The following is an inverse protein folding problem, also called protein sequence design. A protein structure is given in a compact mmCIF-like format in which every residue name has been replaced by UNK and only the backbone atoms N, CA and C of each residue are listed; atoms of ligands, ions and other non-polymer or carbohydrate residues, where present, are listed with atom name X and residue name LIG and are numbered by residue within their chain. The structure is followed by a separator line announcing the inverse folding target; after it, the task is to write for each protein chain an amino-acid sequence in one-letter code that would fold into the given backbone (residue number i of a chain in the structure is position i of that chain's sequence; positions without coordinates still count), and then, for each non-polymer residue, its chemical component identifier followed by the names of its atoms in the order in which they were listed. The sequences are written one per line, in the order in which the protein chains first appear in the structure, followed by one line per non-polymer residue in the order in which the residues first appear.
data_IF_734628403482
#
_entry.id   IF_734628403482
#
_cell.length_a   1.000
_cell.length_b   1.000
_cell.length_c   1.000
_cell.angle_alpha   90.00
_cell.angle_beta   90.00
_cell.angle_gamma   90.00
#
_symmetry.space_group_name_H-M   'P 1'
#
loop_
_entity.id
_entity.type
_entity.pdbx_description
1 polymer ?
#
# COMPACT_ATOMS: atom_id res chain seq x y z
N UNK A 1 35.88 -31.92 40.22
CA UNK A 1 35.11 -31.46 39.93
C UNK A 1 34.71 -30.20 38.92
N UNK A 2 34.05 -30.32 37.53
CA UNK A 2 34.37 -28.35 36.70
C UNK A 2 33.32 -28.41 36.26
N UNK A 3 32.86 -27.33 36.84
CA UNK A 3 31.38 -26.62 36.76
C UNK A 3 30.94 -26.31 35.65
N UNK A 4 30.04 -26.80 35.27
CA UNK A 4 29.00 -27.01 33.78
C UNK A 4 28.52 -25.29 34.14
N UNK A 5 28.47 -24.46 33.31
CA UNK A 5 28.01 -23.05 32.94
C UNK A 5 26.74 -23.31 31.84
N UNK A 6 25.38 -23.32 32.28
CA UNK A 6 24.80 -23.16 31.36
C UNK A 6 24.80 -21.51 30.42
N UNK A 7 24.84 -22.36 29.19
CA UNK A 7 24.68 -21.84 28.27
C UNK A 7 23.13 -20.94 28.09
N UNK A 8 22.96 -19.48 27.93
CA UNK A 8 21.82 -19.08 27.48
C UNK A 8 21.47 -19.23 26.49
N UNK A 9 20.31 -19.61 26.25
CA UNK A 9 19.71 -19.86 24.90
C UNK A 9 18.94 -18.34 24.70
N UNK A 10 19.34 -17.43 23.94
CA UNK A 10 18.45 -16.32 23.58
C UNK A 10 17.62 -16.76 22.70
N UNK A 11 16.56 -17.15 22.86
CA UNK A 11 15.28 -17.33 22.13
C UNK A 11 14.76 -16.24 21.17
N UNK A 12 15.66 -15.71 20.37
CA UNK A 12 15.05 -14.49 19.44
C UNK A 12 14.07 -15.24 18.68
N UNK A 13 12.55 -15.02 18.81
CA UNK A 13 11.60 -15.19 18.37
C UNK A 13 12.12 -14.93 16.55
N UNK A 14 12.14 -16.27 15.92
CA UNK A 14 12.31 -15.38 14.31
C UNK A 14 11.25 -15.45 13.77
N UNK A 15 11.01 -14.33 13.45
CA UNK A 15 9.67 -13.48 12.77
C UNK A 15 9.81 -14.39 11.70
N UNK A 16 8.57 -15.08 11.10
CA UNK A 16 8.62 -15.81 9.73
C UNK A 16 7.97 -14.76 8.86
N UNK A 17 8.98 -14.20 8.31
CA UNK A 17 8.51 -13.19 7.08
C UNK A 17 8.02 -13.56 5.62
N UNK A 18 8.40 -14.80 5.71
CA UNK A 18 8.03 -15.30 3.78
C UNK A 18 7.34 -16.79 4.54
N UNK A 19 6.34 -17.21 4.10
CA UNK A 19 5.64 -18.85 3.76
C UNK A 19 5.78 -19.01 3.00
N UNK A 20 5.83 -20.42 2.29
CA UNK A 20 5.76 -21.23 1.27
C UNK A 20 3.67 -21.30 1.12
N UNK A 21 3.69 -20.78 0.05
CA UNK A 21 2.35 -21.19 -0.13
C UNK A 21 1.80 -22.85 -0.80
N UNK A 22 1.15 -23.32 -1.17
CA UNK A 22 0.20 -24.51 -1.81
C UNK A 22 0.99 -24.93 -3.18
N UNK A 23 1.10 -23.86 -3.84
CA UNK A 23 1.40 -23.79 -5.13
C UNK A 23 3.53 -23.62 -5.29
N UNK A 24 4.19 -23.88 -4.07
CA UNK A 24 5.67 -24.07 -3.48
C UNK A 24 6.05 -22.82 -3.88
N UNK A 25 4.97 -21.37 -4.24
CA UNK A 25 5.72 -20.09 -4.25
C UNK A 25 6.14 -19.33 -3.02
N UNK A 26 7.41 -18.99 -2.39
CA UNK A 26 7.46 -18.59 -1.38
C UNK A 26 6.93 -16.50 -1.36
N UNK A 27 5.89 -16.66 -0.20
CA UNK A 27 5.08 -14.88 -0.28
C UNK A 27 5.88 -14.78 1.45
N UNK A 28 5.31 -13.35 0.98
CA UNK A 28 5.58 -12.54 2.27
C UNK A 28 4.29 -12.82 2.95
N UNK A 29 5.13 -13.27 4.39
CA UNK A 29 4.06 -14.38 5.67
C UNK A 29 2.29 -13.23 5.89
N UNK A 30 2.34 -11.93 5.39
CA UNK A 30 1.28 -11.23 5.26
C UNK A 30 0.10 -11.50 4.11
N UNK A 31 1.17 -12.19 3.16
CA UNK A 31 0.12 -12.48 2.13
C UNK A 31 -1.01 -13.61 2.59
N UNK A 32 -0.29 -14.69 3.46
CA UNK A 32 -0.89 -15.82 3.76
C UNK A 32 -0.70 -17.18 2.02
N UNK A 33 -1.00 -18.43 1.79
CA UNK A 33 -0.36 -19.10 1.29
C UNK A 33 -0.90 -19.15 -0.16
N UNK A 34 -1.76 -17.54 -0.52
CA UNK A 34 -1.81 -17.70 -2.24
C UNK A 34 -3.14 -17.55 -2.34
N UNK A 35 -3.62 -18.59 -2.15
CA UNK A 35 -5.11 -18.94 -2.74
C UNK A 35 -6.30 -18.11 -2.19
N UNK A 36 -6.30 -16.97 -1.07
CA UNK A 36 -6.90 -15.78 -0.88
C UNK A 36 -6.71 -14.30 -1.68
N UNK A 37 -7.69 -13.85 -1.05
CA UNK A 37 -7.90 -12.26 -1.67
C UNK A 37 -6.42 -11.92 -1.42
N UNK A 38 -6.31 -11.53 -0.44
CA UNK A 38 -4.78 -10.77 0.27
C UNK A 38 -3.58 -11.73 -0.65
N UNK A 39 -3.48 -13.14 -1.21
CA UNK A 39 -2.59 -13.62 -1.65
C UNK A 39 -2.35 -13.43 -3.01
N UNK A 40 -3.50 -13.36 -3.75
CA UNK A 40 -3.60 -12.70 -5.16
C UNK A 40 -3.52 -11.52 -5.31
N UNK A 41 -4.07 -10.36 -4.24
CA UNK A 41 -3.34 -9.34 -4.20
C UNK A 41 -2.27 -8.64 -4.09
N UNK A 42 -1.34 -9.52 -2.99
CA UNK A 42 0.06 -9.67 -2.98
C UNK A 42 0.87 -10.37 -4.60
N UNK A 43 0.65 -11.01 -5.10
CA UNK A 43 1.14 -12.01 -6.67
C UNK A 43 1.14 -10.70 -7.36
N UNK A 44 -0.08 -10.25 -8.05
CA UNK A 44 -0.77 -9.40 -8.88
C UNK A 44 -0.70 -7.90 -8.91
N UNK A 45 -1.16 -7.11 -7.77
CA UNK A 45 -1.30 -5.85 -7.45
C UNK A 45 0.24 -5.34 -6.50
N UNK A 46 0.38 -5.61 -4.98
CA UNK A 46 1.15 -5.00 -4.14
C UNK A 46 2.55 -4.87 -4.78
N UNK A 47 3.17 -3.87 -5.04
CA UNK A 47 4.64 -3.51 -5.46
C UNK A 47 4.44 -3.85 -7.15
N UNK A 48 3.70 -4.23 -8.07
CA UNK A 48 3.40 -3.84 -9.51
C UNK A 48 3.26 -2.77 -9.79
N UNK A 49 4.74 -1.83 -10.71
CA UNK A 49 4.14 -0.87 -11.02
C UNK A 49 2.75 -0.59 -11.83
N UNK A 50 2.56 0.12 -11.87
CA UNK A 50 0.80 1.23 -12.72
C UNK A 50 0.81 2.30 -13.09
N UNK A 51 0.41 2.73 -14.17
CA UNK A 51 0.16 4.07 -14.67
C UNK A 51 -1.40 4.18 -14.74
N UNK A 52 -2.26 3.12 -14.13
CA UNK A 52 -3.48 3.26 -14.13
C UNK A 52 -4.38 3.86 -13.25
N UNK A 53 -5.12 5.06 -13.87
CA UNK A 53 -5.18 6.42 -12.95
C UNK A 53 -6.53 5.67 -11.98
N UNK A 54 -7.28 4.85 -12.49
CA UNK A 54 -8.40 4.39 -11.71
C UNK A 54 -7.38 3.07 -10.47
N UNK A 55 -6.49 2.90 -10.91
CA UNK A 55 -5.81 1.69 -9.47
C UNK A 55 -4.77 2.71 -9.10
N UNK A 56 -4.36 3.53 -9.21
CA UNK A 56 -3.59 4.56 -8.46
C UNK A 56 -4.76 5.27 -7.86
N UNK A 57 -5.75 5.61 -8.22
CA UNK A 57 -6.87 6.56 -7.39
C UNK A 57 -7.70 5.60 -6.21
N UNK A 58 -7.75 4.31 -6.78
CA UNK A 58 -7.95 3.21 -6.01
C UNK A 58 -6.80 2.97 -4.39
N UNK A 59 -5.92 2.55 -5.02
CA UNK A 59 -4.33 2.75 -3.64
C UNK A 59 -4.41 4.06 -2.88
N UNK A 60 -4.82 4.91 -3.18
CA UNK A 60 -4.60 6.00 -2.45
C UNK A 60 -6.04 6.30 -1.43
N UNK A 61 -7.31 5.81 -1.95
CA UNK A 61 -8.53 6.32 -1.45
C UNK A 61 -8.40 5.06 -0.30
N UNK A 62 -7.43 3.82 -0.60
CA UNK A 62 -7.99 2.71 0.83
C UNK A 62 -6.34 2.83 1.20
N UNK A 63 -5.54 3.88 1.04
CA UNK A 63 -4.46 4.52 2.49
C UNK A 63 -5.79 5.61 3.01
N UNK A 64 -5.95 6.47 2.33
CA UNK A 64 -7.52 7.16 3.12
C UNK A 64 -8.12 6.53 4.32
N UNK A 65 -8.68 5.42 3.84
CA UNK A 65 -9.80 4.72 4.80
C UNK A 65 -8.97 4.06 5.76
N UNK A 66 -7.51 3.38 5.41
CA UNK A 66 -6.39 2.82 6.35
C UNK A 66 -6.43 3.64 7.67
N UNK A 67 -6.05 5.08 7.55
CA UNK A 67 -5.57 6.05 8.74
C UNK A 67 -6.22 5.91 10.10
N UNK A 68 -5.94 5.20 11.11
CA UNK A 68 -6.23 4.73 12.17
C UNK A 68 -6.92 3.30 12.40
N UNK A 69 -6.80 2.28 11.28
CA UNK A 69 -7.36 1.09 11.06
C UNK A 69 -6.37 0.28 10.76
N UNK A 70 -6.58 -0.81 10.63
CA UNK A 70 -5.85 -2.54 10.35
C UNK A 70 -6.07 -2.36 8.32
N UNK A 71 -5.02 -2.56 7.54
CA UNK A 71 -5.24 -2.81 6.15
C UNK A 71 -6.16 -3.68 6.19
N UNK A 72 -6.10 -4.96 6.57
CA UNK A 72 -6.89 -6.38 6.79
C UNK A 72 -8.80 -5.57 6.60
N UNK A 73 -9.09 -5.18 7.49
CA UNK A 73 -9.95 -4.12 7.54
C UNK A 73 -10.57 -3.25 6.63
N UNK A 74 -9.84 -2.43 5.68
CA UNK A 74 -9.90 -1.83 4.67
C UNK A 74 -10.08 -2.84 3.28
N UNK A 75 -8.61 -3.47 3.04
CA UNK A 75 -8.51 -4.21 1.51
C UNK A 75 -10.52 -5.21 2.14
N UNK A 76 -10.75 -5.99 3.17
CA UNK A 76 -11.68 -6.93 3.20
C UNK A 76 -13.41 -6.28 2.69
N UNK A 77 -13.09 -4.63 2.89
CA UNK A 77 -14.08 -3.75 2.20
C UNK A 77 -13.73 -3.50 0.46
N UNK A 78 -12.81 -3.69 -0.16
CA UNK A 78 -12.10 -3.25 -1.64
C UNK A 78 -13.35 -3.49 -2.23
N UNK A 79 -13.77 -4.66 -2.72
CA UNK A 79 -15.28 -4.57 -3.50
C UNK A 79 -16.04 -3.76 -3.34
N UNK A 80 -16.46 -3.70 -1.95
CA UNK A 80 -17.82 -2.74 -1.93
C UNK A 80 -17.33 -1.07 -1.68
N UNK A 81 -16.05 -0.82 -1.77
CA UNK A 81 -15.21 0.61 -1.82
C UNK A 81 -15.46 0.80 -3.63
N UNK A 82 -15.43 -0.52 -4.58
CA UNK A 82 -15.31 -0.43 -6.00
C UNK A 82 -16.40 0.19 -6.29
N UNK A 83 -17.56 -0.33 -5.60
CA UNK A 83 -19.08 -0.11 -6.25
C UNK A 83 -19.78 1.19 -5.58
N UNK A 84 -19.11 1.75 -4.23
CA UNK A 84 -19.35 3.12 -3.67
C UNK A 84 -19.23 4.00 -4.67
N UNK A 85 -17.64 3.91 -4.74
CA UNK A 85 -16.88 5.27 -5.78
C UNK A 85 -17.05 4.36 -7.22
N UNK A 86 -17.63 3.78 -7.93
CA UNK A 86 -18.19 3.60 -9.20
C UNK A 86 -16.83 3.94 -9.92
N UNK A 87 -16.53 2.46 -9.31
CA UNK A 87 -15.35 1.72 -9.60
C UNK A 87 -13.85 2.45 -9.98
N UNK A 88 -14.20 3.57 -8.77
CA UNK A 88 -12.19 4.71 -8.69
C UNK A 88 -12.12 5.61 -9.89
N UNK A 89 -13.33 5.17 -11.24
CA UNK A 89 -13.42 6.20 -12.34
C UNK A 89 -13.23 7.67 -11.91
N UNK A 90 -11.97 8.56 -11.89
CA UNK A 90 -12.03 9.44 -11.04
C UNK A 90 -12.62 10.72 -11.55
N UNK A 91 -13.41 11.17 -12.60
CA UNK A 91 -14.28 11.89 -13.40
C UNK A 91 -15.63 11.70 -13.21
N UNK A 92 -15.91 10.55 -12.41
CA UNK A 92 -17.19 9.98 -11.83
C UNK A 92 -17.23 10.04 -10.54
N UNK A 93 -16.14 9.83 -10.06
CA UNK A 93 -16.02 10.06 -8.19
C UNK A 93 -16.23 11.61 -8.35
N UNK A 94 -15.31 12.88 -8.89
CA UNK A 94 -15.02 13.98 -9.09
C UNK A 94 -16.84 14.89 -9.17
N UNK A 95 -17.25 13.93 -9.98
CA UNK A 95 -18.92 14.50 -9.89
C UNK A 95 -20.28 14.08 -9.01
N UNK A 96 -19.33 13.33 -7.89
CA UNK A 96 -20.19 13.10 -6.83
C UNK A 96 -20.94 14.45 -5.84
N UNK A 97 -22.07 14.15 -5.52
CA UNK A 97 -22.84 15.40 -5.01
C UNK A 97 -22.23 15.45 -3.38
N UNK A 98 -22.96 16.36 -2.40
CA UNK A 98 -23.04 16.31 -1.61
C UNK A 98 -24.46 15.07 -0.65
N UNK A 99 -25.12 15.04 -1.70
CA UNK A 99 -26.49 13.80 -1.57
C UNK A 99 -25.89 12.47 -1.79
N UNK A 100 -24.69 12.21 -2.80
CA UNK A 100 -23.82 10.89 -2.76
C UNK A 100 -22.74 10.68 -1.67
N UNK A 101 -22.54 11.53 -1.14
CA UNK A 101 -21.88 11.65 0.45
C UNK A 101 -22.50 11.09 1.60
N UNK A 102 -23.61 11.62 1.75
CA UNK A 102 -25.17 11.62 2.73
C UNK A 102 -25.32 9.87 2.86
N UNK A 103 -26.08 9.58 1.27
CA UNK A 103 -25.85 8.19 1.30
C UNK A 103 -24.77 7.34 1.75
N UNK A 104 -23.70 7.40 0.75
CA UNK A 104 -22.52 6.44 1.71
C UNK A 104 -22.33 6.74 2.89
N UNK A 105 -22.31 7.51 3.70
CA UNK A 105 -22.30 7.50 4.89
C UNK A 105 -23.24 6.97 5.89
N UNK A 106 -24.51 6.19 5.06
CA UNK A 106 -25.34 5.24 5.76
C UNK A 106 -24.62 4.02 4.79
N UNK A 107 -24.44 3.84 4.22
CA UNK A 107 -23.86 3.05 3.42
C UNK A 107 -22.76 1.70 4.73
N UNK A 108 -23.48 1.12 5.42
CA UNK A 108 -22.74 -0.35 6.53
C UNK A 108 -21.66 -1.03 5.41
N UNK A 109 -21.61 -1.63 4.26
CA UNK A 109 -21.17 -2.06 3.68
C UNK A 109 -19.49 -1.27 3.39
N UNK A 110 -19.24 -0.32 3.43
CA UNK A 110 -17.64 0.72 3.82
C UNK A 110 -17.78 1.19 4.80
N UNK A 111 -17.19 1.65 5.13
CA UNK A 111 -16.39 2.53 6.24
C UNK A 111 -16.98 3.70 6.35
N UNK A 112 -17.79 4.08 7.58
CA UNK A 112 -18.72 4.96 7.58
C UNK A 112 -18.12 6.12 8.21
N UNK A 113 -16.54 6.83 7.58
CA UNK A 113 -16.41 8.24 7.91
C UNK A 113 -16.71 9.35 6.90
N UNK A 114 -17.58 10.49 7.30
CA UNK A 114 -18.09 11.57 6.53
C UNK A 114 -16.92 12.13 5.92
N UNK A 115 -15.69 12.38 6.77
CA UNK A 115 -14.48 13.17 6.33
C UNK A 115 -13.63 12.44 5.14
N UNK A 116 -13.61 11.18 5.22
CA UNK A 116 -12.86 10.34 4.65
C UNK A 116 -13.26 9.85 3.20
N UNK A 117 -15.24 10.09 3.29
CA UNK A 117 -15.96 9.67 2.03
C UNK A 117 -15.60 11.23 1.29
N UNK A 118 -15.47 12.73 1.90
CA UNK A 118 -15.43 13.89 1.46
C UNK A 118 -13.64 14.17 0.84
N UNK A 119 -12.99 13.43 1.84
CA UNK A 119 -11.81 13.53 0.70
C UNK A 119 -11.56 12.54 -0.33
N UNK A 120 -11.99 11.35 -0.27
CA UNK A 120 -12.41 10.48 -1.68
C UNK A 120 -12.65 11.59 -2.69
N UNK A 121 -13.79 12.25 -2.52
CA UNK A 121 -14.31 13.17 -3.89
C UNK A 121 -13.76 14.68 -3.79
N UNK A 122 -13.05 14.93 -2.92
CA UNK A 122 -11.85 16.06 -2.99
C UNK A 122 -10.80 15.27 -3.81
N UNK A 123 -10.24 14.38 -3.61
CA UNK A 123 -8.89 13.94 -4.22
C UNK A 123 -9.09 13.48 -5.47
N UNK A 124 -10.74 13.24 -5.85
CA UNK A 124 -10.77 12.74 -7.54
C UNK A 124 -10.81 14.42 -8.10
N UNK A 125 -11.13 15.25 -7.47
CA UNK A 125 -11.32 16.73 -8.11
C UNK A 125 -9.90 17.19 -8.25
N UNK A 126 -9.20 17.03 -7.30
CA UNK A 126 -7.90 17.28 -6.92
C UNK A 126 -7.10 16.75 -8.34
N UNK A 127 -7.14 15.37 -8.67
CA UNK A 127 -6.87 14.32 -9.22
C UNK A 127 -7.08 14.98 -11.12
N UNK A 128 -8.26 15.47 -11.17
CA UNK A 128 -8.90 16.03 -12.44
C UNK A 128 -7.83 17.47 -12.96
N UNK A 129 -7.44 17.78 -12.09
CA UNK A 129 -7.18 19.53 -12.18
C UNK A 129 -5.41 19.17 -11.51
N UNK A 130 -4.54 18.22 -11.45
CA UNK A 130 -3.46 18.02 -11.03
C UNK A 130 -2.63 17.94 -12.21
N UNK A 131 -1.34 19.30 -11.62
CA UNK A 131 -0.21 19.13 -12.79
C UNK A 131 1.04 19.48 -11.57
N UNK A 132 2.21 18.20 -12.07
CA UNK A 132 1.85 17.55 -13.05
C UNK A 132 0.91 16.00 -11.95
N UNK A 133 0.86 15.46 -13.03
CA UNK A 133 -0.43 14.15 -12.80
C UNK A 133 0.50 14.02 -11.62
N UNK A 134 -0.74 12.61 -10.35
CA UNK A 134 -0.53 11.52 -9.92
C UNK A 134 0.50 10.52 -10.44
N UNK A 135 0.31 10.51 -11.17
CA UNK A 135 1.10 9.11 -11.81
C UNK A 135 2.76 9.85 -11.98
N UNK A 136 2.65 11.17 -12.41
CA UNK A 136 4.14 12.11 -12.96
C UNK A 136 4.74 12.06 -11.80
N UNK A 137 3.65 12.29 -10.59
CA UNK A 137 4.51 12.85 -9.00
C UNK A 137 4.87 11.47 -8.42
N UNK A 138 4.26 9.90 -8.70
CA UNK A 138 4.88 8.85 -8.11
C UNK A 138 5.66 8.61 -8.86
N UNK A 139 6.40 8.75 -10.39
CA UNK A 139 6.99 8.18 -10.40
C UNK A 139 8.23 9.11 -10.37
N UNK A 140 8.10 10.43 -10.03
CA UNK A 140 9.42 11.09 -9.90
C UNK A 140 9.92 11.22 -8.04
N UNK A 141 8.76 10.30 -7.44
CA UNK A 141 9.61 10.15 -5.95
C UNK A 141 9.87 8.53 -5.85
N UNK A 142 9.96 7.35 -7.02
CA UNK A 142 10.31 5.98 -7.33
C UNK A 142 11.44 5.99 -6.08
N UNK A 143 11.47 4.86 -5.46
CA UNK A 143 12.41 4.39 -4.83
C UNK A 143 12.87 3.13 -4.96
N UNK A 144 14.02 3.21 -5.89
CA UNK A 144 14.81 2.03 -6.07
C UNK A 144 15.69 1.36 -4.89
N UNK A 145 15.20 -0.05 -4.30
CA UNK A 145 16.39 -0.27 -3.46
C UNK A 145 17.63 -1.22 -4.16
N UNK A 146 18.11 -1.14 -2.93
CA UNK A 146 19.60 -2.08 -3.56
C UNK A 146 19.47 -3.29 -3.48
N UNK A 147 18.39 -3.49 -2.39
CA UNK A 147 18.15 -4.96 -1.59
C UNK A 147 16.89 -5.41 -1.08
N UNK A 148 16.18 -5.96 -1.26
CA UNK A 148 14.93 -7.19 -0.54
C UNK A 148 14.84 -6.16 0.82
N UNK A 149 14.00 -5.65 1.83
CA UNK A 149 14.09 -5.67 3.23
C UNK A 149 14.44 -7.16 3.61
N UNK A 150 14.95 -7.16 4.82
CA UNK A 150 15.38 -8.60 5.35
C UNK A 150 13.61 -9.46 6.15
N UNK A 151 12.94 -7.96 6.62
CA UNK A 151 11.91 -8.30 7.32
C UNK A 151 10.85 -7.50 7.41
N UNK A 152 9.65 -7.58 7.75
CA UNK A 152 8.86 -6.75 7.74
C UNK A 152 8.98 -5.28 8.21
N UNK A 153 9.37 -5.75 9.76
CA UNK A 153 10.09 -5.20 10.77
C UNK A 153 11.13 -4.04 10.30
N UNK A 154 11.99 -4.45 9.30
CA UNK A 154 12.87 -3.45 8.52
C UNK A 154 12.16 -2.46 7.73
N UNK A 155 10.63 -2.41 7.75
CA UNK A 155 10.39 -1.46 6.39
C UNK A 155 9.75 -0.04 7.07
N UNK A 156 10.52 0.94 6.94
CA UNK A 156 10.27 2.97 7.64
C UNK A 156 9.01 2.97 7.76
N UNK A 157 8.14 3.44 8.80
CA UNK A 157 6.65 3.81 8.36
C UNK A 157 6.52 4.95 7.20
N UNK A 158 8.21 5.93 7.02
CA UNK A 158 7.83 6.68 5.89
C UNK A 158 9.35 6.44 4.94
N UNK A 159 9.70 7.51 4.63
CA UNK A 159 10.34 8.02 3.99
C UNK A 159 10.78 9.22 3.67
N UNK A 160 12.22 10.07 2.87
CA UNK A 160 12.00 11.45 2.20
C UNK A 160 11.44 11.51 1.38
N UNK A 161 11.01 10.46 0.29
CA UNK A 161 10.51 10.54 -1.10
C UNK A 161 8.73 10.43 -0.86
N UNK A 162 8.39 9.62 0.24
CA UNK A 162 7.03 9.67 0.52
C UNK A 162 6.46 11.02 1.22
N UNK A 163 7.61 11.71 1.80
CA UNK A 163 7.29 12.93 2.75
C UNK A 163 7.18 14.08 1.94
N UNK A 164 8.26 13.97 0.53
CA UNK A 164 8.53 15.12 -0.17
C UNK A 164 6.94 15.22 -1.32
N UNK A 165 6.10 13.57 -1.99
CA UNK A 165 5.39 13.57 -2.60
C UNK A 165 4.26 14.09 -1.50
N UNK A 166 3.96 13.70 -0.16
CA UNK A 166 2.92 14.30 0.33
C UNK A 166 2.77 15.33 0.50
N UNK A 167 4.16 16.23 0.27
CA UNK A 167 3.87 17.72 0.02
C UNK A 167 3.48 18.64 -0.77
N UNK A 168 4.01 17.32 -1.87
CA UNK A 168 3.43 17.83 -3.32
C UNK A 168 2.13 17.33 -3.62
N UNK A 169 1.73 16.24 -2.84
CA UNK A 169 0.06 16.29 -3.18
C UNK A 169 -0.87 17.24 -2.51
N UNK A 170 -0.38 17.65 -0.82
CA UNK A 170 -1.15 18.24 -0.26
C UNK A 170 -1.31 19.54 -0.88
N UNK A 171 -0.27 20.42 -1.68
CA UNK A 171 -0.10 21.10 -2.54
C UNK A 171 -0.75 21.39 -3.55
N UNK A 172 -1.29 20.35 -4.20
CA UNK A 172 -2.53 20.09 -4.93
C UNK A 172 -3.63 19.63 -4.72
N UNK A 173 -3.80 20.22 -3.38
CA UNK A 173 -5.38 20.00 -2.22
C UNK A 173 -5.76 18.29 -2.50
N UNK A 174 -4.59 17.85 -2.14
CA UNK A 174 -5.20 16.00 -1.80
C UNK A 174 -5.24 16.32 -0.24
N UNK A 175 -6.46 15.42 0.32
CA UNK A 175 -6.37 15.12 1.86
C UNK A 175 -6.60 13.84 2.07
N UNK A 176 -5.82 13.90 3.46
CA UNK A 176 -5.23 12.80 4.43
C UNK A 176 -4.17 11.72 3.77
N UNK A 177 -3.33 13.11 2.85
CA UNK A 177 -2.32 12.39 2.36
C UNK A 177 -0.80 12.78 3.54
N UNK A 178 -0.87 12.10 4.68
CA UNK A 178 0.37 11.96 5.70
C UNK A 178 1.38 11.13 5.04
N UNK A 179 2.29 11.40 5.57
CA UNK A 179 3.64 10.74 4.82
C UNK A 179 3.75 9.00 4.61
N UNK A 180 3.05 8.49 5.93
CA UNK A 180 2.69 7.35 6.10
C UNK A 180 1.90 6.57 5.45
N UNK A 181 0.54 7.39 5.28
CA UNK A 181 -0.72 6.57 4.19
C UNK A 181 0.18 7.14 2.44
N UNK A 182 1.03 7.54 2.37
CA UNK A 182 1.57 8.02 1.02
C UNK A 182 2.37 7.47 0.53
N UNK A 183 3.46 6.24 1.98
CA UNK A 183 4.22 5.27 1.68
C UNK A 183 3.79 4.47 1.46
N UNK A 184 2.02 3.74 2.26
CA UNK A 184 1.73 2.73 1.78
C UNK A 184 1.20 3.03 0.61
N UNK A 185 0.65 4.17 -0.18
CA UNK A 185 0.20 4.45 -1.30
C UNK A 185 1.24 3.71 -2.74
N UNK A 186 2.49 4.10 -2.22
CA UNK A 186 4.18 4.24 -2.62
C UNK A 186 3.84 2.53 -2.98
N UNK A 187 4.13 2.01 -2.23
CA UNK A 187 3.95 0.34 -1.88
C UNK A 187 2.87 -0.75 -3.02
N UNK A 188 1.79 0.44 -2.73
CA UNK A 188 0.83 -0.43 -2.95
C UNK A 188 0.55 0.05 -5.16
N UNK A 189 1.07 0.84 -5.66
CA UNK A 189 1.13 1.33 -7.10
C UNK A 189 2.80 0.82 -7.55
N UNK A 190 3.64 -0.13 -6.83
CA UNK A 190 4.98 -0.29 -7.41
C UNK A 190 6.05 0.65 -7.40
N UNK A 191 5.77 2.12 -6.92
CA UNK A 191 6.89 3.24 -7.04
C UNK A 191 7.74 2.64 -6.08
N UNK A 192 7.73 1.74 -5.16
CA UNK A 192 8.82 1.32 -4.50
C UNK A 192 8.35 -0.46 -3.98
N UNK A 193 9.03 -1.13 -4.46
CA UNK A 193 9.09 -2.92 -4.35
C UNK A 193 9.75 -3.14 -2.80
N UNK A 194 8.67 -3.56 -2.05
CA UNK A 194 8.96 -3.65 -0.36
C UNK A 194 9.01 -5.31 -0.11
N UNK A 195 8.68 -5.99 -1.40
CA UNK A 195 8.86 -7.55 -0.79
C UNK A 195 9.99 -8.11 0.07
N UNK A 196 9.70 -8.63 0.99
CA UNK A 196 10.86 -8.93 2.30
C UNK A 196 11.80 -10.07 1.12
N UNK A 197 12.83 -10.31 1.18
CA UNK A 197 13.87 -11.41 1.12
C UNK A 197 13.57 -12.66 1.45
N UNK A 198 13.34 -13.36 -0.16
CA UNK A 198 13.05 -14.74 -0.39
C UNK A 198 11.79 -14.89 -0.88
N UNK A 199 11.13 -13.43 -0.87
CA UNK A 199 9.70 -13.77 -1.09
C UNK A 199 9.75 -13.68 -2.89
N UNK A 200 8.78 -14.45 -3.63
CA UNK A 200 8.99 -14.53 -4.91
C UNK A 200 9.04 -13.39 -5.90
N UNK A 201 8.50 -12.45 -5.31
CA UNK A 201 8.20 -10.74 -6.03
C UNK A 201 9.35 -10.29 -5.74
N UNK A 202 10.25 -10.42 -4.61
CA UNK A 202 11.81 -9.66 -4.41
C UNK A 202 12.52 -9.90 -5.58
N UNK A 203 12.06 -10.58 -6.95
CA UNK A 203 13.25 -11.05 -7.43
C UNK A 203 13.92 -9.78 -8.35
N UNK A 204 12.73 -8.84 -8.36
CA UNK A 204 12.98 -7.74 -9.28
C UNK A 204 13.74 -6.35 -9.06
N UNK A 205 14.84 -6.87 -7.66
CA UNK A 205 15.57 -6.29 -7.41
C UNK A 205 17.18 -6.19 -8.44
N UNK A 206 17.99 -5.30 -8.78
CA UNK A 206 18.73 -5.49 -9.95
C UNK A 206 20.28 -5.93 -8.92
N UNK A 207 20.09 -7.25 -9.59
CA UNK A 207 21.36 -8.66 -9.35
C UNK A 207 23.01 -7.41 -9.50
N UNK A 208 22.93 -6.84 -7.83
CA UNK A 208 24.76 -6.72 -8.05
C UNK A 208 25.49 -7.12 -8.70
N UNK A 209 25.87 -6.96 -9.85
CA UNK A 209 26.82 -7.90 -10.63
C UNK A 209 28.12 -8.23 -9.46
N UNK A 210 27.97 -9.61 -9.29
CA UNK A 210 29.23 -10.15 -8.60
C UNK A 210 30.66 -9.82 -8.74
N UNK A 211 31.39 -8.84 -7.98
CA UNK A 211 32.25 -8.16 -8.50
C UNK A 211 33.31 -9.31 -8.17
N UNK A 212 34.24 -9.86 -9.14
CA UNK A 212 34.49 -10.98 -8.61
C UNK A 212 35.92 -10.10 -8.81
#
# INVERSE_FOLDING_TARGET
MRGCTPISETTGTMSIDVIIGRDGKPRCAWAGAGDTAFGRYHDEVWGTPTSDESAMFEALTLGVFEVGLSWSIVFGKRDAFRKAFRGFHVAKVAAMTERDVDRLVQDASIIRNRGKIQATVDNARAMMSASPSLVALAKSNEITRKRAPRSVADLPKSTPQAEALAQQLKSQGYRFVGPTSVYAFMQNVGVVNDHVHGCFRATDYPTTARIR
#
